data_IF_579014214941
#
_entry.id   IF_579014214941
#
_cell.length_a   1.000
_cell.length_b   1.000
_cell.length_c   1.000
_cell.angle_alpha   90.00
_cell.angle_beta   90.00
_cell.angle_gamma   90.00
#
_symmetry.space_group_name_H-M   'P 1'
#
loop_
_entity.id
_entity.type
_entity.pdbx_description
1 polymer ?
#
# COMPACT_ATOMS: atom_id res chain seq x y z
N UNK A 1 -34.30 -10.13 1.67
CA UNK A 1 -33.18 -11.02 1.58
C UNK A 1 -32.79 -11.22 0.14
N UNK A 2 -31.59 -10.27 0.07
CA UNK A 2 -30.58 -9.96 -1.21
C UNK A 2 -29.96 -11.30 -1.42
N UNK A 3 -29.59 -11.92 -2.59
CA UNK A 3 -29.10 -12.94 -2.77
C UNK A 3 -27.30 -12.64 -2.43
N UNK A 4 -27.27 -13.86 -1.59
CA UNK A 4 -26.35 -14.10 -0.86
C UNK A 4 -24.97 -14.07 -2.36
N UNK A 5 -23.56 -13.39 -2.00
CA UNK A 5 -22.20 -13.36 -2.97
C UNK A 5 -21.64 -15.14 -3.17
N UNK A 6 -22.56 -15.95 -2.16
CA UNK A 6 -22.03 -17.44 -2.82
C UNK A 6 -23.11 -17.70 -4.01
N UNK A 7 -23.54 -17.34 -4.11
CA UNK A 7 -24.03 -18.16 -5.63
C UNK A 7 -23.58 -18.03 -6.82
N UNK A 8 -22.78 -16.78 -7.16
CA UNK A 8 -22.25 -16.20 -8.62
C UNK A 8 -21.36 -16.90 -9.23
N UNK A 9 -20.36 -17.60 -8.78
CA UNK A 9 -19.37 -18.33 -8.45
C UNK A 9 -20.12 -19.62 -9.25
N UNK A 10 -20.77 -20.25 -8.89
CA UNK A 10 -22.19 -21.30 -9.00
C UNK A 10 -22.59 -21.16 -10.89
N UNK A 11 -23.14 -19.72 -10.52
CA UNK A 11 -23.71 -19.34 -11.70
C UNK A 11 -22.46 -19.83 -13.18
N UNK A 12 -21.05 -19.09 -12.99
CA UNK A 12 -20.50 -19.12 -13.95
C UNK A 12 -19.76 -20.48 -14.24
N UNK A 13 -19.78 -21.03 -13.01
CA UNK A 13 -19.03 -23.04 -13.40
C UNK A 13 -20.30 -23.84 -13.81
N UNK A 14 -21.72 -23.70 -13.57
CA UNK A 14 -22.77 -23.95 -14.31
C UNK A 14 -22.65 -23.82 -16.02
N UNK A 15 -22.58 -22.56 -15.78
CA UNK A 15 -22.92 -22.28 -17.65
C UNK A 15 -21.48 -22.62 -18.42
N UNK A 16 -20.52 -22.42 -17.82
CA UNK A 16 -19.33 -22.76 -18.19
C UNK A 16 -19.13 -24.38 -18.58
N UNK A 17 -19.92 -25.27 -17.69
CA UNK A 17 -19.98 -26.45 -18.32
C UNK A 17 -21.31 -27.34 -19.07
N UNK A 18 -22.31 -26.28 -19.07
CA UNK A 18 -23.25 -26.51 -20.36
C UNK A 18 -22.72 -26.33 -21.34
N UNK A 19 -21.68 -25.95 -21.27
CA UNK A 19 -21.37 -24.93 -22.86
C UNK A 19 -20.02 -25.73 -23.04
N UNK A 20 -19.48 -26.70 -22.31
CA UNK A 20 -18.43 -27.57 -22.53
C UNK A 20 -17.17 -27.01 -22.43
N UNK A 21 -16.90 -25.95 -21.69
CA UNK A 21 -16.23 -24.92 -22.20
C UNK A 21 -14.72 -25.35 -20.79
N UNK A 22 -13.54 -25.54 -20.73
CA UNK A 22 -12.54 -25.54 -20.39
C UNK A 22 -12.45 -24.09 -19.66
N UNK A 23 -11.92 -24.16 -18.56
CA UNK A 23 -11.68 -22.88 -17.51
C UNK A 23 -10.39 -21.95 -18.45
N UNK A 24 -9.78 -22.93 -18.97
CA UNK A 24 -8.77 -22.17 -19.81
C UNK A 24 -8.87 -21.50 -21.04
N UNK A 25 -9.87 -21.76 -21.61
CA UNK A 25 -10.77 -21.28 -22.66
C UNK A 25 -11.76 -20.15 -22.73
N UNK A 26 -12.51 -19.82 -21.00
CA UNK A 26 -12.88 -19.20 -20.87
C UNK A 26 -12.07 -17.79 -20.01
N UNK A 27 -11.37 -18.04 -19.69
CA UNK A 27 -10.12 -17.57 -19.20
C UNK A 27 -9.51 -16.79 -20.52
N UNK A 28 -9.01 -17.29 -21.48
CA UNK A 28 -8.45 -16.88 -23.13
C UNK A 28 -9.39 -15.66 -23.25
N UNK A 29 -10.63 -16.05 -23.28
CA UNK A 29 -12.09 -15.20 -24.06
C UNK A 29 -12.06 -14.08 -23.01
N UNK A 30 -12.24 -13.76 -21.93
CA UNK A 30 -12.10 -12.76 -21.03
C UNK A 30 -10.72 -12.27 -20.67
N UNK A 31 -9.61 -12.83 -21.05
CA UNK A 31 -8.47 -12.28 -20.51
C UNK A 31 -7.43 -12.28 -19.09
N UNK A 32 -7.71 -13.77 -18.00
CA UNK A 32 -7.65 -13.90 -17.29
C UNK A 32 -7.00 -15.87 -17.12
N UNK A 33 -6.32 -16.16 -16.72
CA UNK A 33 -5.44 -17.67 -16.18
C UNK A 33 -6.68 -18.66 -15.92
N UNK A 34 -6.53 -19.82 -16.28
CA UNK A 34 -7.60 -20.88 -16.11
C UNK A 34 -7.31 -21.06 -14.23
N UNK A 35 -6.78 -20.58 -13.88
CA UNK A 35 -6.64 -20.54 -12.26
C UNK A 35 -7.03 -19.41 -11.44
N UNK A 36 -7.21 -18.02 -12.31
CA UNK A 36 -8.40 -17.11 -11.89
C UNK A 36 -9.55 -17.79 -12.16
N UNK A 37 -10.25 -18.07 -13.27
CA UNK A 37 -11.03 -18.53 -13.44
C UNK A 37 -11.89 -19.47 -12.15
N UNK A 38 -11.23 -20.33 -11.81
CA UNK A 38 -11.67 -21.65 -11.07
C UNK A 38 -11.75 -20.80 -9.73
N UNK A 39 -10.55 -19.60 -9.47
CA UNK A 39 -11.04 -18.51 -8.01
C UNK A 39 -12.66 -18.03 -8.19
N UNK A 40 -12.54 -17.56 -9.39
CA UNK A 40 -14.17 -17.14 -9.88
C UNK A 40 -15.03 -17.98 -8.97
N UNK A 41 -14.65 -18.95 -9.55
CA UNK A 41 -15.89 -19.72 -10.01
C UNK A 41 -16.08 -20.51 -8.31
N UNK A 42 -15.35 -20.20 -7.41
CA UNK A 42 -15.24 -20.74 -6.16
C UNK A 42 -15.10 -19.92 -5.24
N UNK A 43 -15.54 -18.89 -5.90
CA UNK A 43 -16.20 -17.13 -4.90
C UNK A 43 -14.65 -16.93 -3.96
N UNK A 44 -13.19 -17.52 -4.66
CA UNK A 44 -12.38 -16.63 -3.61
C UNK A 44 -11.95 -15.83 -4.46
N UNK A 45 -12.10 -15.31 -5.55
CA UNK A 45 -11.48 -14.09 -6.41
C UNK A 45 -12.80 -13.22 -6.84
N UNK A 46 -12.95 -12.17 -6.00
CA UNK A 46 -13.96 -11.10 -6.85
C UNK A 46 -13.57 -10.42 -7.67
N UNK A 47 -14.85 -9.95 -8.86
CA UNK A 47 -14.09 -9.48 -10.13
C UNK A 47 -15.24 -8.21 -10.00
N UNK A 48 -15.11 -7.21 -10.78
CA UNK A 48 -15.63 -5.96 -11.21
C UNK A 48 -17.29 -6.37 -11.65
N UNK A 49 -18.06 -5.03 -11.95
CA UNK A 49 -19.38 -5.57 -12.51
C UNK A 49 -18.98 -5.57 -13.88
N UNK A 50 -17.46 -4.89 -14.89
CA UNK A 50 -17.53 -5.21 -16.46
C UNK A 50 -17.10 -6.66 -16.42
N UNK A 51 -16.15 -7.03 -15.90
CA UNK A 51 -15.66 -8.36 -15.84
C UNK A 51 -17.02 -9.52 -15.67
N UNK A 52 -18.14 -9.30 -15.09
CA UNK A 52 -18.87 -10.12 -14.77
C UNK A 52 -19.66 -10.37 -16.06
N UNK A 53 -20.11 -8.48 -16.65
CA UNK A 53 -20.72 -8.96 -17.63
C UNK A 53 -20.01 -9.37 -18.73
N UNK A 54 -18.53 -8.89 -18.88
CA UNK A 54 -18.06 -9.91 -19.65
C UNK A 54 -17.97 -11.53 -19.64
N UNK A 55 -17.88 -11.80 -18.53
CA UNK A 55 -18.08 -13.50 -18.53
C UNK A 55 -19.64 -13.98 -18.64
N UNK A 56 -20.49 -13.02 -18.08
CA UNK A 56 -21.78 -13.34 -18.62
C UNK A 56 -22.16 -13.41 -20.19
N UNK A 57 -21.35 -12.70 -20.56
CA UNK A 57 -21.52 -12.65 -22.36
C UNK A 57 -21.11 -14.03 -22.55
N UNK A 58 -19.58 -14.54 -22.43
CA UNK A 58 -19.16 -15.49 -22.98
C UNK A 58 -19.56 -16.79 -22.71
N UNK A 59 -20.13 -16.62 -21.77
CA UNK A 59 -21.21 -17.65 -20.86
C UNK A 59 -22.35 -17.71 -21.34
N UNK A 60 -23.19 -16.73 -22.17
CA UNK A 60 -24.45 -16.95 -22.54
C UNK A 60 -25.28 -16.38 -21.11
N UNK A 61 -25.07 -16.61 -20.25
CA UNK A 61 -26.05 -16.21 -19.08
C UNK A 61 -26.71 -14.32 -19.22
N UNK A 62 -27.29 -14.35 -18.71
CA UNK A 62 -28.81 -12.86 -19.10
C UNK A 62 -27.89 -12.19 -18.33
N UNK A 63 -27.69 -10.98 -18.25
CA UNK A 63 -26.84 -9.64 -17.73
C UNK A 63 -27.13 -9.68 -16.49
N UNK A 64 -29.11 -9.61 -16.18
CA UNK A 64 -29.47 -9.40 -15.07
C UNK A 64 -29.07 -10.23 -13.76
N UNK A 65 -28.78 -11.61 -14.46
CA UNK A 65 -28.33 -12.53 -13.58
C UNK A 65 -27.13 -12.35 -12.74
N UNK A 66 -26.21 -11.86 -13.16
CA UNK A 66 -24.75 -11.25 -12.47
C UNK A 66 -24.71 -9.77 -12.44
N UNK A 67 -25.42 -8.71 -12.95
CA UNK A 67 -25.70 -7.54 -12.41
C UNK A 67 -25.89 -6.92 -10.85
N UNK A 68 -26.97 -7.76 -10.67
CA UNK A 68 -27.83 -7.91 -9.47
C UNK A 68 -26.62 -8.41 -7.76
N UNK A 69 -25.68 -9.38 -7.72
CA UNK A 69 -24.76 -9.01 -7.05
C UNK A 69 -24.04 -7.78 -7.09
N UNK A 70 -23.86 -7.22 -5.72
CA UNK A 70 -22.62 -5.85 -5.11
C UNK A 70 -21.22 -6.63 -5.85
N UNK A 71 -20.91 -5.35 -6.80
CA UNK A 71 -19.87 -4.81 -7.19
C UNK A 71 -19.15 -4.85 -5.86
N UNK A 72 -17.94 -5.20 -6.19
CA UNK A 72 -16.96 -4.47 -4.76
C UNK A 72 -17.20 -3.06 -5.08
N UNK A 73 -17.88 -2.29 -3.94
CA UNK A 73 -18.38 -1.27 -3.70
C UNK A 73 -17.45 0.26 -4.25
N UNK A 74 -18.39 0.70 -5.42
CA UNK A 74 -17.67 2.03 -5.73
C UNK A 74 -18.51 2.94 -5.21
N UNK A 75 -18.56 4.03 -4.82
CA UNK A 75 -18.90 5.29 -4.09
C UNK A 75 -20.25 5.47 -4.13
N UNK A 76 -21.11 4.86 -3.34
CA UNK A 76 -22.43 5.30 -3.39
C UNK A 76 -22.62 6.54 -2.33
N UNK A 77 -23.18 7.26 -2.72
CA UNK A 77 -23.87 8.23 -2.04
C UNK A 77 -24.52 7.81 -0.73
N UNK A 78 -24.23 8.04 0.31
CA UNK A 78 -24.95 7.45 1.33
C UNK A 78 -26.12 8.20 1.82
N UNK A 79 -27.47 7.21 1.69
CA UNK A 79 -28.74 7.54 2.18
C UNK A 79 -28.61 6.92 3.62
N UNK A 80 -28.13 7.44 4.54
CA UNK A 80 -28.60 6.98 5.91
C UNK A 80 -29.52 5.10 6.17
N UNK A 81 -28.69 4.36 6.27
CA UNK A 81 -29.86 2.94 6.83
C UNK A 81 -29.25 1.83 6.07
N UNK A 82 -27.39 1.63 6.75
CA UNK A 82 -27.44 -0.02 6.01
C UNK A 82 -26.11 0.07 7.14
N UNK A 83 -26.17 -1.22 7.99
CA UNK A 83 -24.87 -1.53 8.83
C UNK A 83 -24.09 -2.26 8.20
N UNK A 84 -22.51 -1.61 8.03
CA UNK A 84 -21.72 -3.00 6.94
C UNK A 84 -21.27 -4.03 7.57
N UNK A 85 -21.45 -5.12 7.24
CA UNK A 85 -20.64 -6.26 8.07
C UNK A 85 -19.27 -6.04 8.17
N UNK A 86 -18.66 -6.44 8.97
CA UNK A 86 -17.19 -6.28 9.80
C UNK A 86 -16.45 -6.97 9.10
N UNK A 87 -15.24 -5.97 8.71
CA UNK A 87 -14.33 -6.47 7.67
C UNK A 87 -13.12 -6.75 8.80
N UNK A 88 -12.29 -7.53 9.01
CA UNK A 88 -11.48 -8.33 9.74
C UNK A 88 -10.66 -7.54 10.22
N UNK A 89 -10.10 -6.23 9.59
CA UNK A 89 -9.74 -5.06 9.89
C UNK A 89 -10.21 -4.55 11.15
N UNK A 90 -11.80 -4.77 10.87
CA UNK A 90 -12.82 -3.85 12.39
C UNK A 90 -12.78 -4.91 13.55
N UNK A 91 -12.60 -5.59 13.29
CA UNK A 91 -12.37 -6.79 14.36
C UNK A 91 -11.05 -7.06 15.58
N UNK A 92 -9.73 -6.50 14.48
CA UNK A 92 -8.90 -5.78 15.25
C UNK A 92 -8.39 -4.65 15.82
N UNK A 93 -9.55 -4.18 15.35
CA UNK A 93 -9.55 -2.30 15.81
C UNK A 93 -10.22 -2.45 17.14
N UNK A 94 -11.27 -3.16 17.25
CA UNK A 94 -12.43 -3.25 18.68
C UNK A 94 -11.15 -4.42 19.92
N UNK A 95 -10.29 -4.88 19.37
CA UNK A 95 -9.69 -5.66 20.27
C UNK A 95 -8.38 -4.65 21.03
N UNK A 96 -7.96 -3.80 19.81
CA UNK A 96 -6.60 -3.18 19.91
C UNK A 96 -7.51 -2.07 21.40
N UNK A 97 -8.88 -1.48 20.86
CA UNK A 97 -9.37 -0.50 21.61
C UNK A 97 -9.24 -1.27 23.60
N UNK A 98 -9.92 -2.27 23.70
CA UNK A 98 -9.74 -2.97 24.85
C UNK A 98 -9.31 -3.61 25.72
N UNK A 99 -7.93 -3.43 24.77
CA UNK A 99 -6.55 -3.94 25.51
C UNK A 99 -5.83 -2.74 25.93
N UNK A 100 -5.96 -1.47 25.19
CA UNK A 100 -5.36 -0.22 25.49
C UNK A 100 -6.55 0.12 26.94
N UNK A 101 -7.38 -0.19 27.28
CA UNK A 101 -8.10 0.40 28.49
C UNK A 101 -8.20 -0.65 29.60
N UNK A 102 -7.06 -1.67 29.33
CA UNK A 102 -7.17 -2.61 30.48
C UNK A 102 -5.52 -2.24 30.85
N UNK A 103 -4.53 -1.57 30.22
CA UNK A 103 -3.68 -0.91 31.22
C UNK A 103 -3.05 -0.03 31.68
N UNK A 104 -4.33 0.90 32.25
CA UNK A 104 -4.18 1.69 32.87
C UNK A 104 -4.72 1.77 34.40
N UNK A 105 -4.14 1.05 35.16
CA UNK A 105 -3.97 1.17 36.60
C UNK A 105 -3.09 0.47 36.52
N UNK A 106 -2.21 1.33 37.34
CA UNK A 106 -1.15 1.03 38.98
C UNK A 106 0.15 0.41 38.62
N UNK A 107 1.45 1.99 38.72
CA UNK A 107 3.01 1.53 39.01
C UNK A 107 3.18 2.61 39.57
N UNK A 108 3.35 1.96 41.38
CA UNK A 108 4.23 2.82 42.03
C UNK A 108 5.75 1.88 41.87
N UNK A 109 6.40 2.82 42.08
CA UNK A 109 8.09 2.91 42.22
C UNK A 109 8.15 2.24 43.18
N UNK A 110 9.16 1.19 42.77
CA UNK A 110 10.52 0.91 43.75
C UNK A 110 11.48 0.09 43.40
N UNK A 111 13.44 0.47 42.91
CA UNK A 111 14.00 0.02 42.95
C UNK A 111 14.89 -1.07 41.99
N UNK A 112 15.74 -0.15 41.48
CA UNK A 112 16.82 -1.15 41.14
C UNK A 112 17.08 -2.32 40.04
N UNK A 113 17.15 -2.56 38.57
CA UNK A 113 18.02 -3.39 38.22
C UNK A 113 17.28 -3.79 36.63
N UNK A 114 19.19 -3.73 35.93
CA UNK A 114 18.38 -4.08 34.40
C UNK A 114 17.38 -3.66 33.11
N UNK A 115 18.30 -2.37 32.62
CA UNK A 115 17.76 -2.13 31.37
C UNK A 115 16.99 -2.98 30.22
N UNK A 116 15.96 -3.32 31.00
CA UNK A 116 14.66 -3.81 29.74
C UNK A 116 14.39 -2.92 28.78
N UNK A 117 14.85 -2.96 27.88
CA UNK A 117 14.63 -2.41 26.76
C UNK A 117 12.73 -2.24 26.86
N UNK A 118 12.11 -0.69 26.87
CA UNK A 118 11.04 -0.78 27.27
C UNK A 118 10.05 -0.52 25.95
N UNK A 119 9.36 -1.57 25.21
CA UNK A 119 8.18 -1.45 24.11
C UNK A 119 8.37 -0.17 23.56
N UNK A 120 8.70 0.01 22.43
CA UNK A 120 8.78 1.09 21.91
C UNK A 120 7.59 1.66 21.92
N UNK A 121 7.08 2.85 22.46
CA UNK A 121 6.12 3.37 22.88
C UNK A 121 5.44 3.58 21.38
N UNK A 122 3.94 2.79 20.94
CA UNK A 122 3.89 3.00 19.52
C UNK A 122 3.45 4.64 19.50
N UNK A 123 4.54 4.87 18.25
CA UNK A 123 3.50 6.51 18.13
C UNK A 123 2.41 6.72 17.61
N UNK A 124 1.15 7.22 17.95
CA UNK A 124 0.12 7.79 17.30
C UNK A 124 0.64 8.81 16.37
N UNK A 125 0.84 9.40 15.24
CA UNK A 125 1.22 9.78 14.76
C UNK A 125 -0.11 10.75 15.04
N UNK A 126 -1.11 10.44 15.09
CA UNK A 126 -2.51 10.79 15.35
C UNK A 126 -2.49 12.22 15.96
N UNK A 127 -2.07 11.89 17.15
CA UNK A 127 -2.05 13.07 18.44
C UNK A 127 -0.71 13.71 18.22
N UNK A 128 0.34 13.57 17.16
CA UNK A 128 1.06 14.56 16.96
C UNK A 128 0.58 15.53 15.59
N UNK A 129 -0.05 15.00 14.95
CA UNK A 129 -0.33 15.89 13.63
C UNK A 129 -1.32 16.46 13.96
N UNK A 130 -1.82 16.57 15.38
CA UNK A 130 -3.12 17.33 15.91
C UNK A 130 -2.49 18.53 17.01
N UNK A 131 -1.05 17.98 17.50
CA UNK A 131 -0.57 18.75 18.55
C UNK A 131 0.52 18.59 18.31
N UNK A 132 1.53 19.46 17.28
CA UNK A 132 3.09 19.73 16.85
C UNK A 132 3.57 20.79 18.28
N UNK A 133 4.86 19.89 18.45
CA UNK A 133 5.72 20.60 19.56
C UNK A 133 5.84 21.81 19.24
N UNK A 134 5.88 22.98 20.22
CA UNK A 134 6.44 24.38 19.70
C UNK A 134 7.79 24.50 19.14
N UNK A 135 8.01 24.89 18.30
CA UNK A 135 9.15 25.14 17.79
C UNK A 135 9.45 26.46 16.72
N UNK A 136 10.71 27.08 16.77
CA UNK A 136 10.92 28.52 15.95
C UNK A 136 11.27 28.05 14.67
N UNK A 137 11.31 28.95 13.89
CA UNK A 137 11.65 29.02 12.79
C UNK A 137 13.07 29.12 12.54
N UNK A 138 13.69 27.78 11.44
CA UNK A 138 14.68 27.51 11.39
C UNK A 138 15.16 28.04 10.25
N UNK A 139 16.71 27.48 9.69
CA UNK A 139 17.35 27.90 8.17
C UNK A 139 16.86 27.34 7.73
N UNK A 140 16.46 27.02 6.36
CA UNK A 140 15.78 26.25 5.13
C UNK A 140 16.57 25.20 4.95
N UNK A 141 18.04 25.56 4.75
CA UNK A 141 18.90 24.18 4.67
C UNK A 141 19.42 23.30 5.75
N UNK A 142 18.80 24.21 7.01
CA UNK A 142 18.88 22.74 8.36
C UNK A 142 17.52 21.81 7.91
N UNK A 143 16.56 22.56 7.62
CA UNK A 143 15.35 21.55 7.81
C UNK A 143 15.45 21.08 6.10
N UNK A 144 15.72 21.19 5.12
CA UNK A 144 16.27 20.54 3.94
C UNK A 144 17.19 19.26 4.13
N UNK A 145 18.05 19.45 5.21
CA UNK A 145 18.77 18.43 5.77
C UNK A 145 18.26 17.45 6.93
N UNK A 146 17.40 18.38 7.72
CA UNK A 146 16.35 17.42 8.32
C UNK A 146 15.83 16.40 7.82
N UNK A 147 15.19 17.18 6.30
CA UNK A 147 14.13 15.84 5.91
C UNK A 147 14.84 14.93 5.02
N UNK A 148 15.87 15.45 4.76
CA UNK A 148 17.08 14.30 3.75
C UNK A 148 17.77 12.79 4.79
N UNK A 149 17.42 13.34 6.12
CA UNK A 149 17.85 12.10 7.31
C UNK A 149 16.64 11.89 7.47
N UNK A 150 15.52 12.45 7.39
CA UNK A 150 14.37 11.87 7.75
C UNK A 150 13.96 10.59 6.21
N UNK A 151 14.43 11.48 5.40
CA UNK A 151 14.07 10.27 4.32
C UNK A 151 14.85 8.94 4.36
N UNK A 152 16.25 9.20 4.64
CA UNK A 152 17.38 7.95 4.67
C UNK A 152 16.93 7.46 6.07
N UNK A 153 16.19 7.64 7.11
CA UNK A 153 15.73 6.39 8.10
C UNK A 153 14.61 6.12 7.48
N UNK A 154 13.46 6.33 6.73
CA UNK A 154 12.62 5.83 6.42
C UNK A 154 12.77 4.53 4.85
N UNK A 155 13.88 5.24 4.33
CA UNK A 155 14.66 4.01 3.57
C UNK A 155 15.12 2.97 3.81
N UNK A 156 16.23 3.36 5.32
CA UNK A 156 16.53 2.25 5.76
C UNK A 156 15.60 1.61 7.03
N UNK A 157 14.31 1.55 7.06
CA UNK A 157 13.59 1.28 7.44
C UNK A 157 13.58 1.50 8.66
N UNK A 158 14.46 2.60 9.54
CA UNK A 158 14.36 2.84 11.07
C UNK A 158 13.05 4.04 10.78
N UNK A 159 11.87 3.08 11.18
CA UNK A 159 10.77 3.66 11.27
C UNK A 159 10.95 4.43 12.91
N UNK A 160 10.97 3.62 13.86
CA UNK A 160 11.39 4.46 14.95
C UNK A 160 12.16 5.60 15.32
N UNK A 161 13.19 5.77 14.79
CA UNK A 161 13.73 7.20 14.48
C UNK A 161 13.07 8.28 13.73
N UNK A 162 12.54 7.74 12.38
CA UNK A 162 11.60 8.77 11.56
C UNK A 162 10.56 8.91 12.65
N UNK A 163 9.70 8.72 13.75
CA UNK A 163 9.17 9.16 14.01
C UNK A 163 9.59 10.06 15.28
N UNK A 164 10.84 9.48 16.04
CA UNK A 164 11.49 10.39 16.67
C UNK A 164 11.71 12.03 16.50
N UNK A 165 11.99 11.77 15.12
CA UNK A 165 12.40 13.38 14.66
C UNK A 165 11.64 14.22 13.93
N UNK A 166 10.26 13.45 13.23
CA UNK A 166 9.00 14.13 12.56
C UNK A 166 8.68 14.99 13.36
N UNK A 167 8.50 14.86 14.77
CA UNK A 167 7.02 15.77 15.05
C UNK A 167 8.23 17.26 15.55
N UNK A 168 9.22 17.48 15.42
CA UNK A 168 10.43 18.69 15.15
C UNK A 168 10.24 18.85 14.43
N UNK A 169 10.47 18.57 13.35
CA UNK A 169 10.57 18.89 11.83
C UNK A 169 9.49 19.48 11.22
N UNK A 170 8.47 18.60 11.60
CA UNK A 170 7.43 19.70 10.96
C UNK A 170 6.91 20.72 11.68
N UNK A 171 7.05 20.89 12.73
CA UNK A 171 6.83 22.34 13.65
C UNK A 171 7.58 23.29 13.52
N UNK A 172 8.89 23.22 13.53
CA UNK A 172 9.61 23.53 12.67
C UNK A 172 9.73 24.07 11.04
N UNK A 173 9.38 23.50 10.20
CA UNK A 173 8.77 23.47 8.58
C UNK A 173 7.90 24.38 8.56
N UNK A 174 6.92 24.33 9.83
CA UNK A 174 5.44 25.34 9.84
C UNK A 174 5.99 26.76 9.98
N UNK A 175 6.48 26.48 11.48
CA UNK A 175 6.90 27.76 12.21
C UNK A 175 8.00 28.74 11.23
N UNK A 176 8.96 28.04 9.96
CA UNK A 176 9.80 28.83 8.81
C UNK A 176 8.68 29.40 7.85
N UNK A 177 7.67 28.35 7.56
CA UNK A 177 6.95 28.72 6.10
C UNK A 177 6.27 29.86 6.75
N UNK A 178 5.66 30.10 7.96
CA UNK A 178 4.59 31.16 8.54
C UNK A 178 6.01 32.58 8.85
N UNK A 179 7.00 32.46 9.29
CA UNK A 179 7.74 33.22 8.91
C UNK A 179 8.38 33.56 7.57
N UNK A 180 8.32 33.31 6.77
CA UNK A 180 8.91 33.62 5.39
C UNK A 180 7.32 34.26 4.33
N UNK A 181 8.53 35.07 3.70
CA UNK A 181 7.37 35.21 2.00
C UNK A 181 8.29 35.27 0.62
N UNK A 182 7.51 35.33 -0.22
CA UNK A 182 7.88 35.02 -1.73
C UNK A 182 8.53 33.50 -1.74
N UNK A 183 10.08 33.66 -2.43
CA UNK A 183 10.59 32.53 -2.67
C UNK A 183 10.93 31.56 -1.46
N UNK A 184 11.52 32.42 -0.16
CA UNK A 184 11.77 31.45 1.12
C UNK A 184 10.69 30.71 1.30
N UNK A 185 9.17 31.28 1.82
CA UNK A 185 7.70 30.78 1.65
C UNK A 185 7.54 29.80 0.68
N UNK A 186 8.16 29.83 -0.52
CA UNK A 186 7.47 29.11 -1.73
C UNK A 186 9.03 27.32 -1.42
N UNK A 187 10.02 27.59 -0.72
CA UNK A 187 11.02 26.64 -0.47
C UNK A 187 10.81 26.01 0.69
N UNK A 188 10.34 26.67 1.70
CA UNK A 188 9.89 26.32 3.07
C UNK A 188 8.28 25.03 3.01
N UNK A 189 7.53 25.72 2.04
CA UNK A 189 6.24 24.69 1.36
C UNK A 189 6.97 23.62 1.28
N UNK A 190 7.70 23.69 0.10
CA UNK A 190 8.25 22.41 -0.58
C UNK A 190 8.98 21.41 0.31
N UNK A 191 10.30 22.10 1.27
CA UNK A 191 10.72 21.06 2.38
C UNK A 191 9.20 20.81 3.33
N UNK A 192 8.39 21.52 3.82
CA UNK A 192 6.78 21.16 4.73
C UNK A 192 6.20 19.82 3.82
N UNK A 193 6.08 20.08 2.54
CA UNK A 193 5.23 18.91 1.68
C UNK A 193 5.66 18.07 1.89
N UNK A 194 7.32 17.62 2.03
CA UNK A 194 7.75 16.47 1.96
C UNK A 194 8.33 15.91 3.44
N UNK A 195 8.10 16.52 4.14
CA UNK A 195 8.04 15.81 5.65
C UNK A 195 6.78 15.23 6.11
N UNK A 196 5.63 15.99 5.22
CA UNK A 196 4.05 15.60 5.58
C UNK A 196 4.09 14.25 4.70
N UNK A 197 5.08 14.12 3.31
CA UNK A 197 5.02 12.64 2.86
C UNK A 197 5.58 11.68 3.40
N UNK A 198 6.69 12.29 4.48
CA UNK A 198 7.07 11.07 5.27
C UNK A 198 6.32 10.94 6.11
N UNK A 199 5.51 11.32 6.52
CA UNK A 199 4.41 11.34 8.09
C UNK A 199 3.54 10.63 7.79
N UNK A 200 3.25 10.38 6.08
CA UNK A 200 1.54 10.53 5.84
C UNK A 200 2.22 8.65 4.99
N UNK A 201 3.55 8.28 5.05
CA UNK A 201 4.35 7.40 4.73
C UNK A 201 4.43 5.88 5.98
N UNK A 202 4.55 7.07 7.19
CA UNK A 202 5.12 6.12 8.25
C UNK A 202 3.90 5.69 8.60
N UNK A 203 2.20 6.45 8.96
CA UNK A 203 1.01 6.39 9.55
C UNK A 203 0.64 5.05 8.69
N UNK A 204 0.94 5.43 7.01
CA UNK A 204 0.29 4.28 6.16
C UNK A 204 1.14 3.03 6.95
N UNK A 205 2.10 2.40 6.98
CA UNK A 205 2.53 1.17 7.40
C UNK A 205 2.40 0.95 8.53
N UNK A 206 1.67 1.83 9.51
CA UNK A 206 1.34 1.64 11.11
C UNK A 206 -0.68 1.76 10.88
N UNK A 207 -0.81 1.79 9.57
CA UNK A 207 -2.58 1.53 8.85
C UNK A 207 -3.19 2.50 10.10
N UNK A 208 -2.72 3.61 10.26
CA UNK A 208 -3.06 5.23 10.88
C UNK A 208 -3.85 5.70 10.05
N UNK A 209 -4.96 6.07 10.14
CA UNK A 209 -6.19 7.13 10.06
C UNK A 209 -5.34 8.54 9.56
N UNK A 210 -4.35 9.34 9.96
CA UNK A 210 -3.44 10.06 10.24
C UNK A 210 -2.77 9.84 8.95
N UNK A 211 -2.72 9.01 8.52
CA UNK A 211 -2.15 9.09 6.97
C UNK A 211 -2.84 9.86 5.98
N UNK A 212 -4.23 10.10 5.86
CA UNK A 212 -4.79 10.80 5.80
C UNK A 212 -4.55 12.12 5.49
N UNK A 213 -4.56 13.00 7.00
CA UNK A 213 -4.06 14.30 7.77
C UNK A 213 -2.84 14.60 6.90
N UNK A 214 -1.83 13.56 6.90
CA UNK A 214 -0.44 14.30 7.13
C UNK A 214 -0.19 14.43 4.82
N UNK A 215 -1.24 12.97 4.10
CA UNK A 215 -1.42 13.63 2.88
C UNK A 215 -1.86 14.58 2.35
N UNK A 216 -3.19 15.03 2.78
CA UNK A 216 -3.92 15.92 2.63
C UNK A 216 -2.58 17.71 2.95
N UNK A 217 -2.56 17.40 4.24
CA UNK A 217 -1.12 18.50 4.51
C UNK A 217 0.04 18.71 3.37
N UNK A 218 0.36 17.58 2.93
CA UNK A 218 1.48 17.32 2.25
C UNK A 218 1.41 17.90 0.62
N UNK A 219 0.04 17.68 0.03
CA UNK A 219 -0.75 18.23 -1.06
C UNK A 219 -0.74 19.58 -1.14
N UNK A 220 -1.30 20.44 -0.04
CA UNK A 220 -1.65 21.55 0.23
C UNK A 220 -0.60 22.26 0.32
N UNK A 221 0.58 22.26 1.29
CA UNK A 221 2.36 22.59 1.18
C UNK A 221 2.69 22.34 0.02
N UNK A 222 2.42 21.56 -1.03
CA UNK A 222 3.21 21.16 -2.33
C UNK A 222 2.82 22.56 -3.31
N UNK A 223 1.52 22.27 -3.19
CA UNK A 223 0.79 23.11 -3.96
C UNK A 223 1.02 24.68 -3.79
N UNK A 224 1.10 25.04 -2.19
CA UNK A 224 1.69 26.12 -2.19
C UNK A 224 3.34 26.85 -2.63
N UNK A 225 4.07 25.73 -2.66
CA UNK A 225 5.23 25.70 -3.32
C UNK A 225 5.75 26.23 -4.58
N UNK A 226 4.22 25.95 -5.11
CA UNK A 226 4.55 26.12 -6.95
C UNK A 226 5.50 25.00 -7.63
N UNK A 227 5.71 24.28 -7.30
CA UNK A 227 6.99 23.49 -7.72
C UNK A 227 6.19 21.93 -8.41
N UNK A 228 6.52 21.63 -9.33
CA UNK A 228 5.65 20.58 -9.84
C UNK A 228 5.87 18.77 -9.40
N UNK A 229 7.24 18.89 -8.95
CA UNK A 229 8.14 17.69 -7.84
C UNK A 229 7.27 17.33 -6.89
N UNK A 230 7.62 18.39 -5.57
CA UNK A 230 6.75 18.09 -4.04
C UNK A 230 5.17 17.68 -4.58
N UNK A 231 4.33 17.99 -5.71
CA UNK A 231 2.64 17.88 -5.83
C UNK A 231 3.18 16.68 -6.61
N UNK A 232 3.67 15.99 -7.44
CA UNK A 232 3.79 15.02 -7.44
C UNK A 232 4.15 13.68 -6.50
N UNK A 233 4.81 14.03 -5.94
CA UNK A 233 5.05 13.32 -4.68
C UNK A 233 4.46 13.02 -3.45
N UNK A 234 3.83 14.23 -3.29
CA UNK A 234 2.53 14.74 -2.30
C UNK A 234 1.22 13.57 -3.04
N UNK A 235 1.19 14.13 -4.43
CA UNK A 235 0.02 13.68 -4.81
C UNK A 235 -0.21 11.92 -4.85
N UNK A 236 0.99 11.08 -4.77
CA UNK A 236 1.48 9.82 -4.77
C UNK A 236 0.63 9.04 -3.08
N UNK A 237 0.94 10.12 -2.12
CA UNK A 237 0.40 9.33 -0.94
C UNK A 237 -0.84 9.80 -0.47
N UNK A 238 -1.50 10.85 -1.16
CA UNK A 238 -2.83 10.95 -0.93
C UNK A 238 -3.62 9.71 -1.99
N UNK A 239 -3.61 9.42 -2.81
CA UNK A 239 -4.29 8.48 -3.91
C UNK A 239 -3.47 7.50 -3.08
N UNK A 240 -2.94 6.37 -2.45
CA UNK A 240 -2.51 5.75 -1.77
C UNK A 240 -3.76 5.75 -0.34
N UNK A 241 -3.85 6.53 0.24
CA UNK A 241 -5.07 6.55 1.02
C UNK A 241 -6.37 6.52 0.65
N UNK A 242 -6.81 7.30 -0.41
CA UNK A 242 -7.59 7.19 -1.10
C UNK A 242 -7.85 6.00 -1.52
N UNK A 243 -6.93 5.27 -2.34
CA UNK A 243 -7.69 3.58 -2.24
C UNK A 243 -7.90 3.09 -1.27
N UNK A 244 -7.00 3.11 -0.32
CA UNK A 244 -7.21 2.46 1.64
C UNK A 244 -8.42 2.18 1.93
N UNK A 245 -9.41 3.51 1.57
CA UNK A 245 -10.82 4.03 1.87
C UNK A 245 -11.97 3.49 0.54
N UNK A 246 -11.33 2.83 -0.09
CA UNK A 246 -12.06 2.39 -1.23
C UNK A 246 -12.38 3.35 -2.24
N UNK A 247 -11.60 4.17 -2.28
CA UNK A 247 -11.62 5.31 -3.17
C UNK A 247 -11.10 4.88 -4.76
N UNK A 248 -10.92 3.86 -5.19
CA UNK A 248 -10.10 3.36 -6.27
C UNK A 248 -10.11 4.36 -7.63
N UNK A 249 -10.91 4.10 -8.24
CA UNK A 249 -11.70 4.95 -9.31
C UNK A 249 -11.20 6.36 -9.24
N UNK A 250 -11.31 7.35 -7.76
CA UNK A 250 -10.89 8.36 -8.17
C UNK A 250 -9.56 8.39 -7.95
N UNK A 251 -9.25 7.05 -7.23
CA UNK A 251 -7.19 7.70 -6.83
C UNK A 251 -6.75 7.49 -8.33
N UNK A 252 -6.95 6.57 -9.36
CA UNK A 252 -6.81 6.58 -10.39
C UNK A 252 -7.08 8.11 -10.90
N UNK A 253 -7.74 8.46 -11.44
CA UNK A 253 -8.25 9.91 -12.14
C UNK A 253 -7.11 10.49 -11.74
N UNK A 254 -7.53 10.47 -10.54
CA UNK A 254 -6.50 11.88 -9.53
C UNK A 254 -4.86 11.79 -9.49
N UNK A 255 -4.44 10.35 -9.87
CA UNK A 255 -2.74 10.25 -10.39
C UNK A 255 -2.99 10.22 -11.65
N UNK A 256 -3.34 9.93 -12.77
CA UNK A 256 -3.46 10.23 -14.12
C UNK A 256 -3.92 11.44 -14.57
N UNK A 257 -4.33 12.45 -13.83
CA UNK A 257 -3.97 13.78 -14.07
C UNK A 257 -3.23 14.89 -13.39
N UNK A 258 -2.61 14.15 -12.62
CA UNK A 258 -1.37 15.03 -11.84
C UNK A 258 -0.38 14.42 -12.40
N UNK A 259 -0.18 13.09 -13.33
CA UNK A 259 0.82 12.59 -14.05
C UNK A 259 0.70 13.65 -15.66
N UNK A 260 -0.37 14.02 -15.98
CA UNK A 260 -0.34 14.29 -17.10
C UNK A 260 0.22 15.71 -17.31
N UNK A 261 0.15 16.48 -16.19
CA UNK A 261 0.56 17.85 -15.71
C UNK A 261 2.29 17.48 -15.29
N UNK A 262 2.63 16.86 -15.59
CA UNK A 262 4.47 16.43 -15.62
C UNK A 262 4.88 16.43 -16.45
N UNK A 263 6.29 17.15 -17.19
CA UNK A 263 6.82 16.93 -18.45
C UNK A 263 7.24 15.70 -18.25
N UNK A 264 6.94 14.65 -19.30
CA UNK A 264 7.49 13.34 -19.69
C UNK A 264 9.05 13.40 -19.97
N UNK A 265 9.54 14.76 -20.91
CA UNK A 265 10.70 14.75 -21.13
C UNK A 265 11.93 15.15 -20.47
N UNK A 266 11.60 15.58 -19.48
CA UNK A 266 12.28 16.26 -18.24
C UNK A 266 12.81 15.12 -17.17
N UNK A 267 14.27 14.71 -16.77
CA UNK A 267 14.19 13.99 -16.26
C UNK A 267 13.69 13.40 -14.96
N UNK A 268 13.59 14.55 -13.41
CA UNK A 268 12.87 14.52 -12.48
C UNK A 268 10.99 14.25 -12.75
N UNK A 269 10.92 15.03 -13.21
CA UNK A 269 9.07 15.31 -13.55
C UNK A 269 8.47 13.73 -14.30
N UNK A 270 9.45 13.67 -14.97
CA UNK A 270 9.28 11.96 -15.95
C UNK A 270 9.61 10.83 -14.96
N UNK A 271 10.40 10.99 -13.63
CA UNK A 271 10.81 9.70 -13.11
C UNK A 271 9.00 9.99 -11.86
N UNK A 272 9.14 11.18 -11.22
CA UNK A 272 7.66 11.28 -10.68
C UNK A 272 6.69 10.75 -11.53
N UNK A 273 6.56 11.02 -12.32
CA UNK A 273 5.45 10.62 -13.71
C UNK A 273 5.09 9.54 -13.77
N UNK A 274 6.22 8.66 -14.02
CA UNK A 274 5.99 6.98 -13.90
C UNK A 274 6.23 6.42 -12.92
N UNK A 275 6.12 7.49 -11.56
CA UNK A 275 5.75 6.74 -10.43
C UNK A 275 4.00 6.38 -9.83
N UNK A 276 3.39 7.96 -10.38
CA UNK A 276 1.91 7.74 -10.64
C UNK A 276 1.78 7.32 -10.77
N UNK A 277 1.83 6.58 -12.50
CA UNK A 277 1.44 5.90 -13.24
C UNK A 277 1.32 4.20 -12.29
N UNK A 278 2.59 4.19 -11.94
CA UNK A 278 2.37 3.03 -11.14
C UNK A 278 1.84 2.94 -9.81
N UNK A 279 1.44 3.98 -9.25
CA UNK A 279 0.44 3.99 -8.18
C UNK A 279 -0.84 3.59 -8.28
N UNK A 280 -1.12 4.18 -9.91
CA UNK A 280 -2.48 4.19 -10.36
C UNK A 280 -3.37 2.86 -11.01
N UNK A 281 -1.37 1.75 -11.37
CA UNK A 281 -1.66 0.69 -12.16
C UNK A 281 -2.25 0.01 -10.30
N UNK A 282 -1.50 0.45 -9.46
CA UNK A 282 -2.16 -0.47 -8.19
C UNK A 282 -3.04 0.19 -7.56
N UNK A 283 -3.71 1.26 -7.96
CA UNK A 283 -5.11 1.54 -7.36
C UNK A 283 -6.22 1.10 -8.49
N UNK A 284 -5.77 1.03 -9.63
CA UNK A 284 -6.65 0.23 -10.88
C UNK A 284 -7.13 -1.21 -10.16
N UNK A 285 -5.94 -1.78 -9.92
CA UNK A 285 -6.21 -3.14 -9.86
C UNK A 285 -6.62 -3.76 -8.33
N UNK A 286 -6.61 -2.52 -7.13
CA UNK A 286 -7.44 -2.72 -5.76
C UNK A 286 -8.92 -2.45 -6.03
N UNK A 287 -9.02 -1.59 -7.19
CA UNK A 287 -10.78 -1.73 -7.37
C UNK A 287 -11.43 -2.72 -8.82
N UNK A 288 -10.28 -3.42 -8.73
CA UNK A 288 -10.62 -4.83 -9.70
C UNK A 288 -10.65 -4.24 -11.02
N UNK A 289 -10.17 -3.80 -11.45
CA UNK A 289 -10.17 -3.10 -13.13
C UNK A 289 -8.89 -3.32 -13.55
N UNK A 290 -8.89 -4.45 -13.48
CA UNK A 290 -7.90 -5.43 -14.31
C UNK A 290 -6.94 -4.94 -15.83
N UNK A 291 -7.69 -4.70 -17.02
CA UNK A 291 -7.61 -3.79 -17.48
C UNK A 291 -6.95 -2.33 -17.89
N UNK A 292 -7.31 -1.47 -17.18
CA UNK A 292 -6.46 -0.15 -16.77
C UNK A 292 -5.48 -0.72 -16.03
N UNK A 293 -4.78 -1.65 -15.07
CA UNK A 293 -4.24 -1.50 -14.43
C UNK A 293 -2.89 -2.49 -15.18
N UNK A 294 -2.77 -3.10 -15.84
CA UNK A 294 -2.27 -3.38 -17.00
C UNK A 294 -1.96 -2.79 -17.53
N UNK A 295 -2.42 -2.05 -18.67
CA UNK A 295 -2.34 -0.66 -19.30
C UNK A 295 -1.52 0.00 -18.85
N UNK A 296 -1.26 0.38 -17.25
CA UNK A 296 -0.58 1.74 -16.67
C UNK A 296 0.79 0.83 -16.91
N UNK A 297 0.95 0.22 -16.32
CA UNK A 297 1.93 -1.02 -16.07
C UNK A 297 3.16 -1.04 -17.14
N UNK A 298 2.27 -0.95 -17.96
CA UNK A 298 2.92 -1.27 -19.87
C UNK A 298 3.47 0.26 -20.06
N UNK A 299 2.27 1.29 -19.39
CA UNK A 299 2.91 2.74 -19.89
C UNK A 299 4.27 2.84 -18.83
N UNK A 300 4.45 2.36 -17.68
CA UNK A 300 5.21 2.52 -16.84
C UNK A 300 6.24 1.74 -17.35
N UNK A 301 6.65 0.99 -17.72
CA UNK A 301 7.61 0.07 -18.43
C UNK A 301 8.15 0.56 -19.69
N UNK A 302 7.81 1.26 -20.86
CA UNK A 302 8.07 1.95 -21.46
C UNK A 302 8.60 3.25 -21.28
N UNK A 303 7.98 3.70 -20.37
CA UNK A 303 8.92 5.19 -19.28
C UNK A 303 10.16 4.39 -18.71
N UNK A 304 10.29 3.68 -18.04
CA UNK A 304 11.85 3.25 -17.87
C UNK A 304 12.60 2.81 -18.79
N UNK A 305 12.63 2.07 -19.63
CA UNK A 305 12.94 1.52 -20.68
C UNK A 305 13.73 2.47 -21.57
N UNK A 306 13.21 3.82 -21.83
CA UNK A 306 13.72 5.18 -22.47
C UNK A 306 14.21 6.09 -21.38
N UNK A 307 14.56 5.51 -19.65
CA UNK A 307 15.20 6.00 -19.25
C UNK A 307 15.33 5.42 -17.60
N UNK A 308 16.46 4.48 -18.58
CA UNK A 308 16.85 3.13 -17.33
C UNK A 308 17.58 3.77 -16.10
N UNK A 309 18.19 5.01 -15.65
CA UNK A 309 18.62 5.33 -14.80
C UNK A 309 17.74 6.23 -14.05
N UNK A 310 17.31 5.91 -12.62
CA UNK A 310 16.43 7.00 -11.82
C UNK A 310 17.21 7.75 -11.27
N UNK A 311 16.82 9.22 -11.62
CA UNK A 311 17.36 10.25 -10.60
C UNK A 311 17.30 10.31 -9.17
N UNK A 312 18.40 10.86 -8.58
CA UNK A 312 18.43 10.77 -7.11
C UNK A 312 17.68 11.96 -6.03
N UNK A 313 17.39 11.53 -4.98
CA UNK A 313 16.83 13.18 -4.21
C UNK A 313 15.29 12.89 -4.11
N UNK A 314 14.77 12.21 -5.02
CA UNK A 314 13.24 12.00 -5.24
C UNK A 314 12.87 11.46 -4.24
N UNK A 315 11.04 12.09 -3.57
CA UNK A 315 10.67 11.61 -2.18
C UNK A 315 9.61 10.33 -2.60
N UNK A 316 9.77 10.20 -3.74
CA UNK A 316 8.95 8.54 -4.22
C UNK A 316 9.75 7.43 -4.57
N UNK A 317 9.13 6.14 -4.77
CA UNK A 317 10.17 4.81 -5.11
C UNK A 317 10.81 5.46 -6.18
N UNK A 318 11.91 4.64 -6.63
CA UNK A 318 12.47 4.89 -7.78
C UNK A 318 12.18 3.91 -8.84
N UNK A 319 11.71 5.15 -10.29
CA UNK A 319 11.41 4.17 -11.33
C UNK A 319 12.20 3.43 -12.13
N UNK A 320 13.01 2.78 -11.82
CA UNK A 320 13.56 1.71 -12.53
C UNK A 320 12.73 0.08 -12.81
N UNK A 321 13.41 -0.50 -13.70
CA UNK A 321 12.45 -1.98 -14.27
C UNK A 321 12.56 -2.53 -13.54
N UNK A 322 13.11 -3.18 -12.38
CA UNK A 322 13.19 -4.24 -11.17
C UNK A 322 12.04 -3.16 -10.28
N UNK A 323 11.96 -2.10 -9.88
CA UNK A 323 10.66 -1.55 -9.42
C UNK A 323 9.25 -1.81 -10.60
N UNK A 324 9.39 -1.93 -11.25
CA UNK A 324 8.00 -1.76 -11.99
C UNK A 324 7.63 -3.55 -12.37
N UNK A 325 8.47 -4.44 -12.27
CA UNK A 325 8.42 -5.44 -11.93
C UNK A 325 7.66 -6.15 -10.56
N UNK A 326 8.25 -5.66 -9.36
CA UNK A 326 7.96 -5.33 -8.08
C UNK A 326 6.42 -5.19 -8.32
N UNK A 327 5.93 -3.77 -8.60
CA UNK A 327 4.50 -3.52 -8.96
C UNK A 327 3.72 -4.44 -9.64
N UNK A 328 4.42 -4.99 -10.68
CA UNK A 328 3.68 -6.10 -11.26
C UNK A 328 2.81 -7.40 -10.88
N UNK A 329 4.03 -7.50 -9.51
CA UNK A 329 3.82 -8.50 -8.53
C UNK A 329 2.48 -8.30 -7.60
N UNK A 330 2.27 -6.98 -7.31
CA UNK A 330 1.66 -6.16 -6.29
C UNK A 330 0.23 -6.45 -6.84
N UNK A 331 0.51 -6.15 -8.21
CA UNK A 331 -0.96 -6.04 -8.90
C UNK A 331 -1.34 -7.13 -9.61
N UNK A 332 -0.72 -8.35 -9.42
CA UNK A 332 -1.27 -9.61 -9.68
C UNK A 332 -1.49 -10.22 -8.56
N UNK A 333 -1.16 -9.83 -7.28
CA UNK A 333 -1.72 -10.22 -5.79
C UNK A 333 -3.01 -9.82 -5.55
N UNK A 334 -3.50 -8.34 -6.03
CA UNK A 334 -4.55 -7.23 -5.96
C UNK A 334 -5.44 -7.56 -6.44
N UNK A 335 -5.20 -8.04 -7.67
CA UNK A 335 -6.02 -8.25 -8.58
C UNK A 335 -6.78 -10.20 -8.31
N UNK A 336 -6.06 -11.09 -7.63
CA UNK A 336 -6.70 -12.31 -7.04
C UNK A 336 -5.76 -12.94 -8.57
N UNK A 337 -4.60 -13.12 -9.18
CA UNK A 337 -3.91 -13.65 -10.31
C UNK A 337 -2.06 -13.80 -9.58
N UNK A 338 -2.24 -14.05 -8.65
CA UNK A 338 -0.69 -14.34 -7.97
C UNK A 338 -0.26 -15.05 -8.88
N UNK A 339 -0.91 -16.25 -9.63
CA UNK A 339 -0.01 -17.31 -10.39
C UNK A 339 0.69 -16.35 -11.69
N UNK A 340 0.18 -15.42 -11.93
CA UNK A 340 0.68 -14.37 -13.53
C UNK A 340 1.90 -13.81 -12.73
N UNK A 341 2.54 -13.38 -11.77
CA UNK A 341 3.53 -12.93 -11.04
C UNK A 341 4.11 -14.17 -10.94
N UNK A 342 4.38 -15.51 -10.64
CA UNK A 342 5.32 -16.08 -10.17
C UNK A 342 7.06 -15.87 -10.61
N UNK A 343 6.59 -16.18 -12.49
CA UNK A 343 7.98 -16.05 -13.38
C UNK A 343 8.98 -14.95 -12.68
N UNK A 344 8.01 -13.46 -12.74
CA UNK A 344 8.25 -12.30 -12.55
C UNK A 344 9.27 -12.48 -10.90
N UNK A 345 8.98 -12.82 -10.43
CA UNK A 345 9.45 -13.05 -8.78
C UNK A 345 10.50 -14.09 -8.96
N UNK A 346 10.36 -14.85 -9.74
CA UNK A 346 11.83 -15.99 -9.63
C UNK A 346 12.59 -15.58 -10.17
N UNK A 347 12.36 -14.71 -11.69
CA UNK A 347 13.66 -13.94 -12.44
C UNK A 347 14.04 -12.39 -11.90
N UNK A 348 13.50 -12.19 -10.36
CA UNK A 348 13.33 -10.54 -9.77
C UNK A 348 14.82 -10.40 -9.25
N UNK A 349 16.21 -9.89 -9.22
CA UNK A 349 17.51 -9.71 -8.38
C UNK A 349 16.45 -8.26 -7.63
N UNK A 350 15.75 -9.03 -6.66
CA UNK A 350 15.65 -7.97 -5.28
C UNK A 350 16.81 -7.02 -4.92
N UNK A 351 18.20 -7.43 -4.91
CA UNK A 351 19.64 -7.26 -4.52
C UNK A 351 19.70 -5.50 -5.46
N UNK A 352 19.42 -5.39 -6.38
CA UNK A 352 19.11 -4.28 -7.15
C UNK A 352 18.44 -3.40 -7.17
N UNK A 353 17.80 -3.46 -6.22
CA UNK A 353 16.87 -2.47 -5.74
C UNK A 353 17.11 -1.89 -4.18
N UNK A 354 17.40 -0.28 -4.28
CA UNK A 354 18.59 0.62 -4.16
C UNK A 354 18.64 0.83 -2.35
N UNK A 355 17.05 0.30 -1.48
CA UNK A 355 16.63 0.35 -0.24
C UNK A 355 16.42 -0.45 0.41
N UNK A 356 16.83 -0.51 2.14
CA UNK A 356 16.20 -1.76 3.14
C UNK A 356 14.75 -2.35 2.40
N UNK A 357 14.19 -0.87 2.63
CA UNK A 357 12.83 -0.56 2.49
C UNK A 357 12.26 -1.15 1.16
N UNK A 358 12.75 -0.87 0.03
CA UNK A 358 12.29 -1.71 -1.43
C UNK A 358 12.41 -3.14 -1.47
N UNK A 359 13.35 -3.53 -0.87
CA UNK A 359 14.19 -4.85 -1.20
C UNK A 359 12.86 -5.72 0.16
N UNK A 360 12.58 -4.69 1.57
CA UNK A 360 11.58 -5.60 1.90
C UNK A 360 10.13 -5.81 1.74
N UNK A 361 10.18 -4.56 0.49
CA UNK A 361 8.49 -4.22 -0.16
C UNK A 361 8.43 -5.66 -1.15
N UNK A 362 9.58 -5.86 -2.15
CA UNK A 362 9.72 -6.74 -2.77
C UNK A 362 9.43 -8.18 -1.99
N UNK A 363 10.17 -8.40 -1.49
CA UNK A 363 9.86 -9.69 -0.24
C UNK A 363 8.71 -9.71 0.18
N UNK A 364 7.90 -8.89 0.66
CA UNK A 364 6.41 -8.63 0.96
C UNK A 364 5.47 -9.08 -0.12
N UNK A 365 5.44 -8.67 -0.98
CA UNK A 365 4.49 -8.74 -2.11
C UNK A 365 4.97 -10.51 -3.06
N UNK A 366 5.89 -10.71 -2.17
CA UNK A 366 6.42 -12.46 -2.86
C UNK A 366 5.98 -13.58 -1.81
N UNK A 367 6.11 -12.84 -0.72
CA UNK A 367 5.33 -13.81 0.35
C UNK A 367 4.15 -14.07 0.30
N UNK A 368 3.52 -12.72 0.15
CA UNK A 368 1.82 -12.59 -0.49
C UNK A 368 1.39 -13.49 -1.59
N UNK A 369 2.15 -13.75 -2.61
CA UNK A 369 2.15 -14.37 -3.84
C UNK A 369 2.40 -16.04 -3.38
N UNK A 370 3.34 -16.14 -2.59
CA UNK A 370 3.05 -17.53 -2.00
C UNK A 370 2.10 -17.66 -1.46
N UNK A 371 1.51 -17.08 -0.42
CA UNK A 371 0.63 -17.25 0.72
C UNK A 371 -0.53 -17.64 -0.11
N UNK A 372 -0.70 -16.64 -1.33
CA UNK A 372 -2.14 -16.70 -1.73
C UNK A 372 -2.10 -18.06 -2.71
N UNK A 373 -1.07 -18.62 -3.07
CA UNK A 373 -1.09 -19.63 -3.97
C UNK A 373 -0.97 -21.17 -3.06
N UNK A 374 -1.26 -21.03 -2.10
CA UNK A 374 -0.45 -22.18 -1.27
C UNK A 374 0.69 -22.46 -0.32
N UNK A 375 1.22 -22.12 -1.33
CA UNK A 375 3.07 -22.17 -0.72
C UNK A 375 3.55 -21.67 0.71
N UNK A 376 3.01 -22.42 1.44
CA UNK A 376 3.56 -21.98 2.98
C UNK A 376 4.68 -21.79 3.23
N UNK A 377 5.78 -22.51 2.70
CA UNK A 377 6.87 -22.40 3.07
C UNK A 377 7.93 -21.44 1.99
N UNK A 378 7.51 -21.40 1.04
CA UNK A 378 7.97 -19.79 -0.10
C UNK A 378 7.66 -18.59 0.50
N UNK A 379 6.45 -18.83 1.31
CA UNK A 379 5.87 -17.60 1.61
C UNK A 379 6.57 -17.10 3.32
N UNK A 380 6.91 -18.15 3.83
CA UNK A 380 7.66 -18.44 5.12
C UNK A 380 9.41 -17.59 4.84
N UNK A 381 10.08 -18.38 3.87
CA UNK A 381 11.18 -18.26 3.15
C UNK A 381 10.90 -16.64 3.24
N UNK A 382 10.35 -15.93 2.03
CA UNK A 382 10.22 -14.55 1.96
C UNK A 382 9.93 -13.71 3.12
N UNK A 383 9.25 -13.94 4.24
CA UNK A 383 9.01 -13.74 5.66
C UNK A 383 10.63 -13.45 5.98
N UNK A 384 11.12 -14.49 6.21
CA UNK A 384 12.61 -13.91 6.50
C UNK A 384 13.60 -13.14 6.11
N UNK A 385 13.26 -13.01 4.59
CA UNK A 385 14.27 -12.34 3.94
C UNK A 385 13.71 -10.72 4.47
N UNK A 386 12.44 -10.74 4.33
CA UNK A 386 11.85 -9.61 5.09
C UNK A 386 12.05 -8.69 6.44
N UNK A 387 12.55 -9.63 7.34
CA UNK A 387 13.19 -9.38 8.76
C UNK A 387 14.65 -9.09 8.94
N UNK A 388 15.94 -10.38 7.42
CA UNK A 388 16.65 -9.51 7.19
C UNK A 388 16.98 -7.94 6.57
N UNK A 389 16.27 -7.90 6.04
CA UNK A 389 16.67 -6.34 5.36
C UNK A 389 16.43 -4.85 6.00
N UNK A 390 14.86 -5.84 6.64
CA UNK A 390 14.00 -4.52 7.46
C UNK A 390 13.23 -5.26 8.53
N UNK A 391 14.21 -5.05 9.96
CA UNK A 391 13.61 -6.07 10.95
C UNK A 391 12.20 -5.39 11.60
N UNK A 392 11.68 -3.61 11.77
CA UNK A 392 10.68 -3.33 11.81
C UNK A 392 9.58 -3.59 10.74
N UNK A 393 9.97 -3.90 9.05
CA UNK A 393 8.93 -4.25 8.75
C UNK A 393 8.06 -5.14 8.66
N UNK A 394 8.61 -6.39 9.15
CA UNK A 394 7.55 -7.58 9.63
C UNK A 394 6.84 -7.65 10.94
N UNK A 395 7.40 -6.28 11.61
CA UNK A 395 6.15 -5.89 12.80
C UNK A 395 5.14 -4.96 12.60
N UNK A 396 4.86 -4.90 11.03
CA UNK A 396 4.08 -4.52 10.79
C UNK A 396 2.12 -4.97 10.98
N UNK A 397 1.11 -4.26 10.87
CA UNK A 397 0.16 -4.91 11.28
C UNK A 397 -0.43 -6.11 10.32
N UNK A 398 -0.12 -5.43 9.21
CA UNK A 398 -0.42 -6.05 7.83
C UNK A 398 0.70 -7.94 8.05
N UNK A 399 1.98 -7.41 8.00
CA UNK A 399 2.89 -8.67 7.78
C UNK A 399 2.86 -9.71 9.10
N UNK A 400 2.21 -9.00 10.57
CA UNK A 400 1.98 -10.03 11.42
C UNK A 400 0.53 -10.64 11.45
N UNK A 401 -0.22 -10.23 10.34
CA UNK A 401 -1.62 -11.11 10.54
C UNK A 401 -1.08 -11.60 9.14
N UNK A 402 -0.30 -11.82 7.95
CA UNK A 402 -0.10 -12.81 7.09
C UNK A 402 1.01 -13.89 8.00
N UNK A 403 1.83 -13.61 8.98
CA UNK A 403 2.26 -14.60 9.55
C UNK A 403 1.80 -15.38 10.19
N UNK A 404 0.56 -14.84 10.99
CA UNK A 404 -0.68 -15.72 12.10
C UNK A 404 -1.41 -16.43 10.95
N UNK A 405 -1.61 -16.12 9.86
CA UNK A 405 -2.48 -16.62 9.05
C UNK A 405 -1.70 -17.57 8.64
N UNK A 406 -0.41 -18.01 8.15
CA UNK A 406 0.52 -18.98 8.00
C UNK A 406 0.68 -20.23 9.04
N UNK A 407 0.24 -19.80 10.06
CA UNK A 407 0.31 -21.16 11.32
C UNK A 407 -0.93 -22.08 11.21
N UNK A 408 -2.15 -21.24 10.44
CA UNK A 408 -3.25 -22.17 10.53
C UNK A 408 -3.05 -22.73 8.89
N UNK A 409 -2.16 -22.35 7.84
CA UNK A 409 -2.00 -23.31 7.03
C UNK A 409 -1.33 -24.77 7.24
N UNK A 410 -2.10 -25.80 5.81
CA UNK A 410 -1.41 -27.24 6.30
C UNK A 410 0.10 -27.30 6.82
N UNK A 411 1.07 -26.79 5.72
CA UNK A 411 2.18 -27.17 5.54
C UNK A 411 2.99 -25.98 6.78
N UNK A 412 3.13 -26.28 8.26
CA UNK A 412 4.05 -25.69 8.58
C UNK A 412 5.49 -25.86 8.72
N UNK A 413 5.90 -24.74 7.93
CA UNK A 413 6.89 -24.78 7.89
C UNK A 413 8.21 -24.88 9.68
N UNK A 414 9.29 -25.10 9.55
CA UNK A 414 9.60 -25.72 10.80
C UNK A 414 10.12 -23.89 10.99
N UNK A 415 10.58 -23.49 12.29
CA UNK A 415 10.80 -22.44 12.99
C UNK A 415 9.70 -20.96 12.78
N UNK A 416 8.61 -21.57 11.55
CA UNK A 416 7.50 -20.20 11.80
C UNK A 416 6.69 -19.91 13.46
N UNK A 417 6.52 -20.32 14.39
CA UNK A 417 5.99 -20.00 15.78
C UNK A 417 6.75 -19.43 16.60
N UNK A 418 8.38 -19.80 16.40
CA UNK A 418 9.20 -18.93 17.06
C UNK A 418 9.74 -17.58 16.46
N UNK A 419 9.12 -17.82 15.02
CA UNK A 419 9.24 -16.58 14.11
C UNK A 419 8.13 -15.57 14.79
N UNK A 420 6.92 -15.75 14.54
CA UNK A 420 5.66 -15.18 14.83
C UNK A 420 5.57 -14.58 16.29
N UNK A 421 6.23 -15.18 17.31
CA UNK A 421 6.58 -14.93 18.25
C UNK A 421 7.14 -13.76 18.44
N UNK A 422 9.05 -13.78 18.15
CA UNK A 422 9.38 -12.94 17.84
C UNK A 422 9.00 -11.57 17.21
N UNK A 423 8.38 -11.69 16.25
CA UNK A 423 8.17 -10.88 15.32
C UNK A 423 6.58 -10.08 16.27
N UNK A 424 5.89 -10.63 17.47
CA UNK A 424 4.84 -10.12 17.41
C UNK A 424 3.41 -10.70 16.56
N UNK A 425 3.84 -11.49 15.70
CA UNK A 425 2.55 -11.87 15.47
C UNK A 425 1.43 -13.15 16.02
N UNK A 426 1.77 -13.51 16.95
CA UNK A 426 0.99 -13.77 18.23
C UNK A 426 1.81 -13.65 20.01
N UNK A 427 0.60 -14.07 20.34
CA UNK A 427 1.52 -13.62 22.22
C UNK A 427 2.63 -14.42 22.36
N UNK A 428 3.74 -14.59 23.40
CA UNK A 428 4.69 -15.24 24.11
C UNK A 428 4.10 -15.98 24.41
#
# INVERSE_FOLDING_TARGET
MGPSTSGLGKIFRSARQALDLTQGEVGRAVGYSASAISRIERNQMRVDLATRLRLAQELRIPPERVSGFPAAAGPVIATVGSVPMPDEEDAMRRRNLLGALAAGATAVVTGSGTAAALPAAAWDLGDVLFRLPSAGPAPLQVLASGTASAREAFTAARYSDLGNSLPGLLAAAEATRDASAGRARQQANAILARAYVLASELAAKQHSDAAWVAADRALAAARASGMPIPVGEAARVLAITMRRSGSCSSAVRFLTTEAAALDPAEERTGAVRTTLILSAAYSAASGGDRTTALALLDEADESVERRPQAPGGLFTVEATKTQVDVYRIGVHNTLGTPDEGVELARGLNIGLMPTAERRARAWTDTARMWHALGNGQEAFAALRLVEQEAAQEVRRPALRALTSNLLYSPARPPGLREFAVRTGAVPA
#
